data_IF_371227371744
#
_entry.id   IF_371227371744
#
_cell.length_a   1.000
_cell.length_b   1.000
_cell.length_c   1.000
_cell.angle_alpha   90.00
_cell.angle_beta   90.00
_cell.angle_gamma   90.00
#
_symmetry.space_group_name_H-M   'P 1'
#
loop_
_entity.id
_entity.type
_entity.pdbx_description
1 polymer ?
#
# COMPACT_ATOMS: atom_id res chain seq x y z
N UNK A 1 -6.81 -14.45 1.38
CA UNK A 1 -6.52 -13.61 2.14
C UNK A 1 -6.65 -12.17 2.77
N UNK A 2 -7.41 -11.64 1.70
CA UNK A 2 -8.30 -10.35 1.77
C UNK A 2 -9.71 -10.30 1.53
N UNK A 3 -10.05 -11.36 0.78
CA UNK A 3 -11.59 -11.65 0.92
C UNK A 3 -12.76 -11.40 1.93
N UNK A 4 -11.90 -11.28 3.00
CA UNK A 4 -13.14 -11.25 4.04
C UNK A 4 -12.91 -10.14 4.70
N UNK A 5 -11.61 -9.44 4.21
CA UNK A 5 -11.61 -7.78 4.88
C UNK A 5 -12.69 -6.68 4.37
N UNK A 6 -13.31 -6.95 3.03
CA UNK A 6 -14.38 -6.32 2.32
C UNK A 6 -15.35 -6.08 3.89
N UNK A 7 -15.78 -5.10 4.39
CA UNK A 7 -17.09 -4.97 4.96
C UNK A 7 -18.23 -5.07 4.15
N UNK A 8 -19.24 -5.97 3.55
CA UNK A 8 -20.30 -5.88 2.95
C UNK A 8 -21.08 -4.45 3.05
N UNK A 9 -21.59 -3.56 1.49
CA UNK A 9 -21.86 -2.80 1.51
C UNK A 9 -23.14 -2.69 2.91
N UNK A 10 -24.34 -3.89 2.95
CA UNK A 10 -25.35 -3.47 4.08
C UNK A 10 -25.03 -3.39 5.50
N UNK A 11 -23.59 -3.40 5.92
CA UNK A 11 -23.00 -3.55 6.84
C UNK A 11 -22.32 -2.33 7.04
N UNK A 12 -21.85 -1.96 5.86
CA UNK A 12 -20.39 -1.20 5.56
C UNK A 12 -21.09 0.12 6.42
N UNK A 13 -20.06 0.79 7.44
CA UNK A 13 -20.24 1.73 8.51
C UNK A 13 -19.16 2.95 7.97
N UNK A 14 -18.79 3.97 8.21
CA UNK A 14 -17.70 4.44 8.53
C UNK A 14 -18.11 5.71 9.67
N UNK A 15 -17.22 5.23 10.50
CA UNK A 15 -17.01 5.89 12.19
C UNK A 15 -15.34 6.21 12.49
N UNK A 16 -15.14 7.31 12.01
CA UNK A 16 -13.43 7.92 12.10
C UNK A 16 -13.02 7.80 13.24
N UNK A 17 -11.82 6.97 13.83
CA UNK A 17 -11.32 7.30 15.12
C UNK A 17 -11.14 8.36 16.20
N UNK A 18 -11.77 8.37 17.31
CA UNK A 18 -11.45 9.75 17.97
C UNK A 18 -9.88 10.13 17.92
N UNK A 19 -9.16 11.25 18.63
CA UNK A 19 -7.62 11.19 18.65
C UNK A 19 -6.87 10.54 19.29
N UNK A 20 -7.48 9.99 20.69
CA UNK A 20 -6.91 8.96 20.91
C UNK A 20 -6.36 7.52 20.75
N UNK A 21 -7.44 6.90 20.15
CA UNK A 21 -7.45 5.54 19.78
C UNK A 21 -6.43 5.94 18.03
N UNK A 22 -6.44 7.43 17.64
CA UNK A 22 -5.66 7.18 16.18
C UNK A 22 -4.59 6.81 16.30
N UNK A 23 -4.10 8.29 17.92
CA UNK A 23 -2.77 8.07 18.35
C UNK A 23 -2.51 6.29 18.88
N UNK A 24 -3.17 6.32 19.84
CA UNK A 24 -2.96 4.74 19.91
C UNK A 24 -2.43 3.37 18.84
N UNK A 25 -3.54 3.58 18.08
CA UNK A 25 -3.27 2.53 16.74
C UNK A 25 -1.71 3.13 16.37
N UNK A 26 -1.67 4.47 15.72
CA UNK A 26 -0.02 4.46 15.41
C UNK A 26 1.21 4.01 16.03
N UNK A 27 1.07 4.54 17.20
CA UNK A 27 2.08 3.78 18.10
C UNK A 27 1.94 2.07 18.18
N UNK A 28 0.69 1.14 18.09
CA UNK A 28 1.14 0.00 17.82
C UNK A 28 1.14 -0.59 16.49
N UNK A 29 0.93 0.35 15.33
CA UNK A 29 0.59 -0.01 13.87
C UNK A 29 2.87 -0.18 13.63
N UNK A 30 3.60 0.90 14.73
CA UNK A 30 5.15 1.32 14.61
C UNK A 30 5.32 0.04 15.60
N UNK A 31 5.09 -0.27 16.43
CA UNK A 31 5.31 -2.10 17.35
C UNK A 31 5.24 -3.03 16.36
N UNK A 32 3.98 -3.18 15.72
CA UNK A 32 3.82 -4.39 15.08
C UNK A 32 5.27 -4.46 13.77
N UNK A 33 5.46 -3.20 13.02
CA UNK A 33 6.31 -3.07 11.88
C UNK A 33 7.84 -3.58 12.52
N UNK A 34 8.39 -2.59 13.93
CA UNK A 34 9.25 -3.62 14.85
C UNK A 34 9.52 -4.86 14.93
N UNK A 35 8.12 -5.71 15.11
CA UNK A 35 8.72 -6.63 15.78
C UNK A 35 8.35 -7.64 14.68
N UNK A 36 8.27 -6.94 13.61
CA UNK A 36 8.24 -8.18 12.33
C UNK A 36 9.74 -7.88 11.61
N UNK A 37 10.22 -7.15 11.50
CA UNK A 37 11.84 -6.84 11.46
C UNK A 37 12.76 -7.85 12.47
N UNK A 38 12.07 -8.64 13.61
CA UNK A 38 12.66 -9.23 13.90
C UNK A 38 13.00 -10.50 13.06
N UNK A 39 13.87 -11.80 13.85
CA UNK A 39 13.81 -13.01 12.95
C UNK A 39 12.45 -13.57 12.70
N UNK A 40 11.84 -14.19 11.64
CA UNK A 40 10.71 -14.74 11.61
C UNK A 40 10.06 -15.51 12.55
N UNK A 41 9.35 -15.30 13.35
CA UNK A 41 8.50 -15.89 14.28
C UNK A 41 6.94 -16.20 13.73
N UNK A 42 6.45 -17.50 13.53
CA UNK A 42 4.97 -17.96 13.10
C UNK A 42 4.21 -17.02 14.34
N UNK A 43 4.77 -16.58 15.31
CA UNK A 43 3.86 -16.26 16.61
C UNK A 43 3.09 -14.55 16.18
N UNK A 44 1.78 -14.29 16.59
CA UNK A 44 1.42 -12.89 16.63
C UNK A 44 2.41 -11.95 17.04
N UNK A 45 2.51 -10.58 17.27
CA UNK A 45 2.89 -9.70 17.78
C UNK A 45 2.82 -10.00 19.13
N UNK A 46 3.64 -9.00 20.36
CA UNK A 46 3.70 -9.37 21.63
C UNK A 46 2.17 -9.28 21.95
N UNK A 47 1.25 -10.24 23.38
CA UNK A 47 0.51 -10.42 23.43
C UNK A 47 -0.34 -8.72 24.32
N UNK A 48 0.27 -8.14 24.82
CA UNK A 48 0.20 -6.60 25.32
C UNK A 48 -0.06 -5.72 23.89
N UNK A 49 0.75 -5.52 22.66
CA UNK A 49 0.24 -5.21 21.87
C UNK A 49 -1.06 -5.44 21.01
N UNK A 50 -1.24 -6.87 20.81
CA UNK A 50 -2.67 -7.78 20.73
C UNK A 50 -3.89 -7.12 21.48
N UNK A 51 -3.66 -7.12 22.73
CA UNK A 51 -4.52 -6.53 23.42
C UNK A 51 -4.97 -5.15 23.91
N UNK A 52 -3.56 -4.27 23.37
CA UNK A 52 -4.24 -3.12 22.89
C UNK A 52 -5.07 -2.85 21.68
N UNK A 53 -4.55 -3.57 20.91
CA UNK A 53 -5.30 -3.63 19.52
C UNK A 53 -6.97 -3.60 19.68
N UNK A 54 -6.96 -4.86 20.01
CA UNK A 54 -8.43 -5.79 20.71
C UNK A 54 -9.11 -4.34 21.46
N UNK A 55 -8.59 -3.65 21.99
CA UNK A 55 -9.45 -2.63 22.73
C UNK A 55 -9.85 -1.64 21.97
N UNK A 56 -8.99 -0.95 20.66
CA UNK A 56 -9.12 -0.36 19.43
C UNK A 56 -10.06 -1.23 18.43
N UNK A 57 -10.68 -2.28 18.61
CA UNK A 57 -11.83 -2.87 17.70
C UNK A 57 -10.81 -3.59 16.79
N UNK A 58 -9.57 -4.36 16.89
CA UNK A 58 -8.87 -5.01 15.74
C UNK A 58 -8.68 -6.03 16.42
N UNK A 59 -8.40 -7.04 15.60
CA UNK A 59 -7.28 -8.30 15.51
C UNK A 59 -6.38 -8.80 14.98
N UNK A 60 -4.96 -9.28 15.48
CA UNK A 60 -4.27 -9.79 14.08
C UNK A 60 -4.43 -11.26 14.28
N UNK A 61 -4.29 -11.59 12.98
CA UNK A 61 -4.31 -12.81 12.24
C UNK A 61 -3.12 -12.86 11.52
N UNK A 62 -2.88 -14.10 11.27
CA UNK A 62 -1.81 -14.83 11.21
C UNK A 62 -2.04 -15.59 9.76
N UNK A 63 -1.62 -14.92 8.58
CA UNK A 63 -2.03 -15.44 7.57
C UNK A 63 -0.72 -16.07 6.63
N UNK A 64 -0.51 -17.41 6.54
CA UNK A 64 0.51 -18.17 5.74
C UNK A 64 0.10 -18.39 4.51
N UNK A 65 0.84 -18.63 3.70
CA UNK A 65 0.79 -18.51 1.79
C UNK A 65 2.01 -19.30 1.36
N UNK A 66 2.21 -19.65 0.30
CA UNK A 66 3.08 -19.92 -0.55
C UNK A 66 3.97 -18.71 -1.29
N UNK A 67 3.50 -17.61 -0.44
CA UNK A 67 3.87 -16.21 -0.61
C UNK A 67 4.72 -15.37 0.27
N UNK A 68 5.24 -16.33 1.66
CA UNK A 68 5.26 -15.86 3.09
C UNK A 68 4.47 -15.95 4.04
N UNK A 69 4.96 -15.78 4.96
CA UNK A 69 3.97 -15.15 6.16
C UNK A 69 3.55 -13.78 6.59
N UNK A 70 2.44 -13.55 6.79
CA UNK A 70 1.97 -11.93 7.30
C UNK A 70 1.30 -11.90 8.67
N UNK A 71 1.29 -10.64 9.01
CA UNK A 71 -0.12 -10.38 10.15
C UNK A 71 -0.82 -9.66 9.40
N UNK A 72 -1.99 -10.21 9.89
CA UNK A 72 -3.02 -9.26 9.31
C UNK A 72 -3.81 -8.60 10.36
N UNK A 73 -3.93 -7.35 9.95
CA UNK A 73 -4.48 -6.57 11.26
C UNK A 73 -5.53 -6.39 10.42
N UNK A 74 -6.79 -6.39 11.23
CA UNK A 74 -8.06 -6.11 10.44
C UNK A 74 -9.39 -5.81 11.99
N UNK A 75 -10.05 -5.10 11.47
CA UNK A 75 -11.25 -5.09 12.48
C UNK A 75 -11.80 -6.30 12.81
N UNK A 76 -12.57 -6.26 14.26
CA UNK A 76 -13.14 -7.00 14.57
C UNK A 76 -14.66 -7.59 13.57
N UNK A 77 -14.65 -8.63 13.81
CA UNK A 77 -16.14 -8.78 13.46
C UNK A 77 -17.50 -8.32 14.20
N UNK A 78 -18.47 -7.75 13.43
CA UNK A 78 -19.64 -6.63 14.29
C UNK A 78 -19.39 -5.47 14.12
N UNK A 79 -17.98 -5.23 14.15
CA UNK A 79 -16.94 -3.80 14.58
C UNK A 79 -17.75 -3.05 13.40
N UNK A 80 -17.03 -3.63 12.22
CA UNK A 80 -18.08 -3.20 10.36
C UNK A 80 -17.62 -1.48 10.51
N UNK A 81 -16.76 -0.63 10.83
CA UNK A 81 -16.15 0.65 10.71
C UNK A 81 -16.04 1.33 9.96
N UNK A 82 -14.80 0.88 8.81
CA UNK A 82 -14.15 0.88 7.79
C UNK A 82 -12.95 1.53 8.34
N UNK A 83 -12.32 0.65 9.72
CA UNK A 83 -10.98 1.12 9.85
C UNK A 83 -9.96 0.68 8.68
N UNK A 84 -10.39 -0.19 8.18
CA UNK A 84 -8.92 -0.31 7.34
C UNK A 84 -8.46 -2.18 7.35
N UNK A 85 -7.78 -2.15 6.46
CA UNK A 85 -6.88 -3.76 6.60
C UNK A 85 -5.81 -3.39 6.33
N UNK A 86 -5.03 -4.32 6.96
CA UNK A 86 -3.25 -3.84 7.07
C UNK A 86 -2.53 -5.26 7.09
N UNK A 87 -1.77 -5.69 5.89
CA UNK A 87 -1.02 -6.44 5.99
C UNK A 87 0.51 -6.01 5.96
N UNK A 88 1.45 -7.17 7.16
CA UNK A 88 2.39 -6.67 7.55
C UNK A 88 3.12 -8.04 7.45
N UNK A 89 4.37 -7.88 5.99
CA UNK A 89 5.42 -9.31 5.86
C UNK A 89 6.13 -9.62 6.85
N UNK A 90 6.48 -10.57 7.82
CA UNK A 90 7.13 -11.36 8.64
C UNK A 90 8.92 -11.90 8.18
N UNK A 91 9.84 -11.50 9.11
CA UNK A 91 10.54 -11.81 8.74
C UNK A 91 11.87 -10.80 7.95
N UNK A 92 13.40 -11.12 7.61
CA UNK A 92 14.27 -10.36 6.96
C UNK A 92 14.63 -11.21 5.41
N UNK A 93 13.51 -12.65 5.56
CA UNK A 93 13.82 -13.14 3.76
C UNK A 93 12.69 -12.52 2.57
N UNK A 94 13.33 -11.28 2.28
CA UNK A 94 12.88 -10.36 1.19
C UNK A 94 12.51 -11.33 -0.03
N UNK A 95 12.75 -12.39 0.46
CA UNK A 95 12.15 -12.74 -1.77
C UNK A 95 11.20 -13.31 -1.39
N UNK A 96 10.06 -13.75 -2.93
CA UNK A 96 9.07 -14.49 -2.92
C UNK A 96 9.86 -15.75 -2.40
N UNK A 97 8.84 -16.69 -1.94
CA UNK A 97 8.96 -18.00 -0.97
C UNK A 97 9.36 -18.56 -2.60
N UNK A 98 10.61 -19.38 -2.78
CA UNK A 98 11.19 -20.27 -3.81
C UNK A 98 10.74 -21.91 -2.92
N UNK A 99 9.99 -22.62 -3.42
CA UNK A 99 9.65 -23.69 -3.19
C UNK A 99 10.74 -24.73 -2.85
N UNK A 100 10.98 -25.45 -1.80
CA UNK A 100 12.48 -26.09 -1.40
C UNK A 100 13.75 -26.53 -2.66
N UNK A 101 12.92 -27.04 -3.84
CA UNK A 101 13.31 -27.69 -4.84
C UNK A 101 13.79 -26.59 -5.73
N UNK A 102 13.48 -25.07 -5.51
CA UNK A 102 14.68 -23.89 -6.26
C UNK A 102 15.56 -23.29 -5.37
N UNK A 103 15.60 -24.13 -4.54
CA UNK A 103 16.93 -23.94 -3.58
C UNK A 103 18.71 -24.18 -3.93
N UNK A 104 18.35 -24.72 -5.24
CA UNK A 104 19.52 -24.62 -5.77
C UNK A 104 21.06 -23.32 -5.73
N UNK A 105 21.50 -23.39 -4.95
CA UNK A 105 22.62 -22.54 -4.78
C UNK A 105 22.92 -21.95 -6.02
N UNK A 106 22.38 -20.59 -6.10
CA UNK A 106 23.69 -19.59 -7.34
C UNK A 106 24.93 -19.78 -6.52
N UNK A 107 25.66 -20.90 -7.39
CA UNK A 107 27.29 -20.39 -6.93
C UNK A 107 27.79 -18.87 -7.07
N UNK A 108 28.33 -18.79 -5.81
CA UNK A 108 29.08 -17.34 -5.72
C UNK A 108 28.07 -16.00 -4.49
N UNK A 109 27.07 -16.26 -4.11
CA UNK A 109 26.49 -15.89 -3.30
C UNK A 109 27.44 -16.24 -1.76
N UNK A 110 28.20 -15.18 -1.35
CA UNK A 110 28.76 -15.34 -0.18
C UNK A 110 28.01 -15.47 1.14
N UNK A 111 28.72 -15.65 2.49
CA UNK A 111 27.64 -15.66 3.59
C UNK A 111 26.99 -14.59 4.08
N UNK A 112 27.38 -13.32 3.10
CA UNK A 112 27.03 -12.18 3.49
C UNK A 112 26.23 -11.11 2.92
N UNK A 113 25.50 -11.91 2.10
CA UNK A 113 24.21 -11.47 1.87
C UNK A 113 23.13 -11.09 2.80
N UNK A 114 23.49 -10.19 3.83
CA UNK A 114 22.43 -9.37 4.94
C UNK A 114 21.14 -9.09 3.68
N UNK A 115 19.97 -9.82 3.42
CA UNK A 115 18.58 -9.25 2.91
C UNK A 115 18.44 -8.39 3.72
N UNK A 116 18.55 -7.11 3.44
CA UNK A 116 18.41 -5.67 4.11
C UNK A 116 16.52 -5.63 4.20
N UNK A 117 15.98 -5.40 5.48
CA UNK A 117 14.14 -5.40 5.08
C UNK A 117 13.65 -4.08 4.16
N UNK A 118 13.15 -5.08 2.92
CA UNK A 118 12.76 -3.70 2.31
C UNK A 118 11.63 -2.55 3.12
N UNK A 119 11.60 -1.35 3.20
CA UNK A 119 11.27 -0.57 3.71
C UNK A 119 10.14 0.29 2.52
N UNK A 120 9.28 -0.70 2.06
CA UNK A 120 8.28 -0.59 1.04
C UNK A 120 6.89 -0.77 1.25
N UNK A 121 5.88 -0.03 1.24
CA UNK A 121 4.53 0.09 1.57
C UNK A 121 3.89 0.52 0.22
N UNK A 122 2.73 -0.76 0.05
CA UNK A 122 1.79 -0.70 -0.47
C UNK A 122 0.37 -0.15 -0.30
N UNK A 123 -0.40 0.99 -0.85
CA UNK A 123 -1.45 1.42 0.02
C UNK A 123 -2.65 1.41 -1.19
N UNK A 124 -3.92 1.01 -0.63
CA UNK A 124 -5.27 1.14 -1.59
C UNK A 124 -6.13 1.83 -0.83
N UNK A 125 -6.12 3.32 -0.79
CA UNK A 125 -7.40 4.05 -0.15
C UNK A 125 -8.31 4.04 -0.56
N UNK A 126 -9.06 3.62 -1.90
CA UNK A 126 -10.19 3.79 -2.30
C UNK A 126 -10.61 2.10 -3.32
N UNK A 127 -10.20 1.14 -2.61
CA UNK A 127 -9.80 -0.51 -2.96
C UNK A 127 -11.33 -0.67 -3.30
N UNK A 128 -12.59 0.00 -3.19
CA UNK A 128 -13.95 -0.53 -3.11
C UNK A 128 -14.25 0.46 -4.12
N UNK A 129 -13.87 2.03 -4.65
CA UNK A 129 -14.33 2.64 -6.11
C UNK A 129 -13.49 2.38 -6.89
N UNK A 130 -12.30 2.53 -6.56
CA UNK A 130 -11.00 2.35 -7.46
C UNK A 130 -11.09 0.91 -7.98
N UNK A 131 -12.37 0.10 -9.11
CA UNK A 131 -12.38 -1.72 -9.27
C UNK A 131 -10.89 -2.07 -9.52
N UNK A 132 -10.72 -3.15 -8.93
CA UNK A 132 -9.31 -3.97 -9.08
C UNK A 132 -8.13 -3.49 -8.76
N UNK A 133 -7.55 -2.16 -8.30
CA UNK A 133 -6.87 -1.57 -7.05
C UNK A 133 -6.31 -2.35 -6.51
N UNK A 134 -7.25 -3.07 -5.60
CA UNK A 134 -7.36 -4.17 -4.42
C UNK A 134 -6.63 -5.27 -4.78
N UNK A 135 -7.32 -5.72 -5.89
CA UNK A 135 -6.24 -7.36 -6.43
C UNK A 135 -4.91 -6.98 -7.01
N UNK A 136 -4.97 -5.98 -7.58
CA UNK A 136 -3.44 -5.60 -8.07
C UNK A 136 -2.42 -5.35 -6.91
N UNK A 137 -2.96 -3.92 -6.39
CA UNK A 137 -2.02 -3.93 -4.68
C UNK A 137 -1.75 -5.16 -4.47
N UNK A 138 -2.86 -6.06 -3.75
CA UNK A 138 -2.50 -7.06 -3.17
C UNK A 138 -1.65 -8.36 -3.79
N UNK A 139 -1.78 -8.57 -5.47
CA UNK A 139 -0.89 -9.07 -5.71
C UNK A 139 0.75 -8.55 -5.86
N UNK A 140 0.40 -6.97 -6.18
CA UNK A 140 1.89 -6.66 -5.88
C UNK A 140 2.45 -6.56 -4.62
N UNK A 141 2.23 -6.65 -3.47
CA UNK A 141 2.71 -6.86 -2.27
C UNK A 141 3.16 -8.14 -2.21
N UNK A 142 2.33 -9.25 -2.78
CA UNK A 142 2.88 -10.25 -2.66
C UNK A 142 4.05 -11.00 -3.26
N UNK A 143 3.82 -10.57 -4.56
CA UNK A 143 5.14 -10.97 -5.58
C UNK A 143 6.31 -10.12 -5.25
N UNK A 144 6.39 -8.93 -4.45
CA UNK A 144 7.10 -7.85 -3.92
C UNK A 144 7.64 -8.30 -2.78
N UNK A 145 9.34 -7.58 -2.44
CA UNK A 145 8.92 -7.26 -1.30
C UNK A 145 9.12 -6.40 -0.05
N UNK A 146 7.75 -5.95 -0.23
CA UNK A 146 7.29 -5.05 0.30
C UNK A 146 6.40 -4.97 1.49
N UNK A 147 7.07 -4.71 2.62
CA UNK A 147 7.13 -5.08 4.08
C UNK A 147 5.41 -4.72 4.15
N UNK A 148 4.62 -3.53 4.16
CA UNK A 148 3.48 -3.44 4.28
C UNK A 148 2.36 -3.17 3.04
N UNK A 149 1.33 -4.11 3.13
CA UNK A 149 -0.04 -3.64 2.32
C UNK A 149 -0.80 -2.65 3.23
N UNK A 150 -1.69 -1.88 2.57
CA UNK A 150 -2.97 -1.31 3.62
C UNK A 150 -4.16 -0.60 2.12
N UNK A 151 -5.24 -1.25 2.92
CA UNK A 151 -6.29 -0.85 2.15
C UNK A 151 -7.69 -0.46 3.19
N UNK A 152 -8.05 0.40 2.35
CA UNK A 152 -9.61 0.52 3.00
C UNK A 152 -10.58 -0.45 3.07
N UNK A 153 -11.33 -0.98 4.12
CA UNK A 153 -13.02 -1.54 3.69
C UNK A 153 -13.80 -0.77 3.55
N UNK A 154 -14.31 0.01 3.28
CA UNK A 154 -15.56 0.42 2.42
C UNK A 154 -15.39 1.29 1.58
N UNK A 155 -16.59 1.46 1.07
CA UNK A 155 -16.71 2.59 -0.32
C UNK A 155 -16.06 4.24 0.38
N UNK A 156 -15.44 5.18 -0.63
CA UNK A 156 -14.96 5.89 -0.02
C UNK A 156 -16.06 7.41 -0.25
N UNK A 157 -17.13 7.00 -0.77
CA UNK A 157 -18.51 8.01 -0.73
C UNK A 157 -19.26 7.22 0.04
N UNK A 158 -19.36 6.06 0.79
CA UNK A 158 -19.72 6.39 2.19
C UNK A 158 -19.75 7.56 3.17
N UNK A 159 -20.67 8.27 4.10
CA UNK A 159 -20.57 8.95 4.64
C UNK A 159 -20.96 8.26 6.02
N UNK A 160 -19.92 8.95 6.94
CA UNK A 160 -20.18 8.65 8.62
C UNK A 160 -21.40 9.89 9.51
N UNK A 161 -21.37 9.40 10.38
CA UNK A 161 -22.42 9.92 11.49
C UNK A 161 -22.75 11.50 11.42
N UNK A 162 -21.29 12.49 11.25
CA UNK A 162 -21.25 13.92 10.67
C UNK A 162 -21.46 14.30 9.23
N UNK A 163 -21.82 13.07 8.22
CA UNK A 163 -21.92 13.36 7.33
C UNK A 163 -20.79 13.38 6.02
N UNK A 164 -19.45 13.11 6.67
CA UNK A 164 -18.23 13.19 6.07
C UNK A 164 -17.78 11.96 5.44
N UNK A 165 -17.03 12.45 4.11
CA UNK A 165 -16.63 11.01 3.29
C UNK A 165 -15.99 10.27 4.05
N UNK A 166 -15.99 8.77 3.90
CA UNK A 166 -14.77 8.19 4.20
C UNK A 166 -13.69 7.99 3.32
N UNK A 167 -13.19 8.83 3.04
CA UNK A 167 -12.59 8.97 1.58
C UNK A 167 -10.87 9.30 2.66
N UNK A 168 -9.94 7.99 2.71
CA UNK A 168 -9.44 8.04 3.44
C UNK A 168 -7.85 8.78 2.75
N UNK A 169 -7.69 9.06 1.36
CA UNK A 169 -6.73 9.46 1.36
C UNK A 169 -6.62 11.23 0.99
N UNK A 170 -8.51 11.88 1.97
CA UNK A 170 -8.28 12.80 2.05
C UNK A 170 -8.46 13.24 3.27
N UNK A 171 -7.99 12.60 4.13
CA UNK A 171 -8.43 12.80 5.73
C UNK A 171 -7.26 12.17 6.61
N UNK A 172 -7.19 13.35 7.81
CA UNK A 172 -6.14 12.80 8.48
C UNK A 172 -7.01 12.53 9.99
N UNK A 173 -7.73 11.94 9.78
CA UNK A 173 -8.61 11.52 11.29
C UNK A 173 -9.13 9.89 10.93
N UNK A 174 -8.21 9.23 10.37
CA UNK A 174 -8.48 7.70 9.68
C UNK A 174 -7.48 6.81 10.24
N UNK A 175 -7.41 5.63 10.78
CA UNK A 175 -6.69 4.56 11.18
C UNK A 175 -5.52 4.21 10.03
N UNK A 176 -6.19 4.73 8.67
CA UNK A 176 -5.49 4.40 7.64
C UNK A 176 -4.13 5.56 7.55
N UNK A 177 -4.17 6.84 7.96
CA UNK A 177 -3.43 7.85 7.77
C UNK A 177 -2.52 7.54 9.04
N UNK A 178 -3.12 6.84 10.27
CA UNK A 178 -2.28 6.80 11.53
C UNK A 178 -1.26 5.67 11.01
N UNK A 179 -1.61 4.56 10.15
CA UNK A 179 -0.80 3.68 9.66
C UNK A 179 0.54 4.34 8.84
N UNK A 180 -0.42 5.08 8.14
CA UNK A 180 1.00 5.97 6.92
C UNK A 180 1.51 6.84 8.02
N UNK A 181 1.39 7.48 9.43
CA UNK A 181 2.51 8.10 10.33
C UNK A 181 3.20 7.26 10.55
N UNK A 182 2.72 5.47 11.32
CA UNK A 182 3.87 4.70 11.96
C UNK A 182 4.61 4.72 10.66
N UNK A 183 4.66 4.12 9.73
CA UNK A 183 5.49 3.88 8.38
C UNK A 183 6.51 4.92 8.21
N UNK A 184 5.96 6.41 8.81
CA UNK A 184 6.94 7.48 8.20
C UNK A 184 7.94 7.82 9.76
N UNK A 185 7.37 7.52 10.46
CA UNK A 185 7.97 7.50 11.99
C UNK A 185 9.05 6.58 11.88
N UNK A 186 8.66 5.12 11.87
CA UNK A 186 9.65 3.64 11.42
C UNK A 186 10.48 3.86 10.72
N UNK A 187 10.37 4.25 9.13
CA UNK A 187 11.23 4.26 8.23
C UNK A 187 12.10 5.68 8.14
N UNK A 188 13.84 5.63 7.40
CA UNK A 188 14.52 6.91 7.58
C UNK A 188 14.40 6.85 6.22
N UNK A 189 14.36 6.14 5.24
CA UNK A 189 14.36 5.81 3.77
C UNK A 189 13.83 4.72 3.36
N UNK A 190 12.24 5.10 3.64
CA UNK A 190 11.04 4.31 2.56
C UNK A 190 10.57 4.63 1.19
N UNK A 191 9.47 3.61 0.91
CA UNK A 191 8.82 3.94 -0.11
C UNK A 191 7.18 3.83 0.12
N UNK A 192 6.43 4.53 -0.18
CA UNK A 192 4.98 4.51 0.29
C UNK A 192 4.13 4.79 -1.51
N UNK A 193 3.54 3.66 -1.57
CA UNK A 193 3.13 3.61 -3.27
C UNK A 193 1.88 3.29 -3.18
N UNK A 194 1.28 4.40 -3.14
CA UNK A 194 -0.32 4.43 -3.52
C UNK A 194 -0.96 4.26 -4.71
N UNK A 195 -1.75 3.47 -5.16
CA UNK A 195 -2.34 3.21 -6.03
C UNK A 195 -4.02 3.59 -6.06
N UNK A 196 -4.41 4.37 -6.97
CA UNK A 196 -5.55 4.80 -7.35
C UNK A 196 -6.12 4.37 -9.07
N UNK A 197 -6.71 4.66 -9.18
CA UNK A 197 -7.78 4.07 -10.17
C UNK A 197 -8.98 5.19 -10.72
N UNK A 198 -8.49 5.97 -12.51
CA UNK A 198 -8.85 6.67 -12.81
C UNK A 198 -9.91 6.03 -13.78
N UNK A 199 -10.71 6.63 -14.86
CA UNK A 199 -11.66 6.56 -15.96
C UNK A 199 -11.22 7.60 -17.10
N UNK A 200 -10.89 7.04 -17.93
CA UNK A 200 -10.27 8.42 -19.22
C UNK A 200 -10.90 9.06 -19.75
N UNK A 201 -12.03 8.34 -19.85
CA UNK A 201 -13.48 9.09 -20.54
C UNK A 201 -13.89 9.98 -19.63
N UNK A 202 -13.58 10.12 -18.22
CA UNK A 202 -14.02 11.14 -17.25
C UNK A 202 -13.03 11.90 -17.20
N UNK A 203 -11.71 11.84 -17.87
CA UNK A 203 -10.58 12.84 -17.42
C UNK A 203 -10.53 13.22 -19.23
N UNK A 204 -11.19 13.84 -20.14
CA UNK A 204 -11.25 14.09 -21.22
C UNK A 204 -9.73 15.51 -20.97
N UNK A 205 -8.50 14.73 -21.85
CA UNK A 205 -6.92 15.92 -22.06
C UNK A 205 -5.84 14.81 -21.76
N UNK A 206 -5.00 15.78 -20.96
CA UNK A 206 -3.38 14.70 -20.72
C UNK A 206 -3.52 13.39 -20.06
N UNK A 207 -4.64 13.15 -19.03
CA UNK A 207 -4.61 12.10 -18.56
C UNK A 207 -4.86 10.90 -19.14
N UNK A 208 -6.18 11.32 -20.34
CA UNK A 208 -6.89 10.22 -20.81
C UNK A 208 -6.05 9.44 -21.94
N UNK A 209 -4.74 9.90 -21.92
CA UNK A 209 -3.80 9.36 -23.07
C UNK A 209 -2.92 8.18 -22.83
N UNK A 210 -2.75 8.13 -21.16
CA UNK A 210 -2.01 7.63 -20.56
C UNK A 210 -2.58 5.95 -19.78
N UNK A 211 -1.72 5.17 -20.19
CA UNK A 211 -2.18 3.60 -19.15
C UNK A 211 -2.29 4.03 -17.59
N UNK A 212 -1.52 5.13 -17.29
CA UNK A 212 -0.93 5.27 -15.99
C UNK A 212 -0.28 6.74 -15.76
N UNK A 213 -0.65 7.30 -14.26
CA UNK A 213 0.16 8.76 -13.71
C UNK A 213 0.55 8.73 -12.79
N UNK A 214 2.16 9.00 -13.05
CA UNK A 214 2.87 9.08 -11.60
C UNK A 214 3.09 10.69 -11.01
N UNK A 215 2.65 10.45 -9.75
CA UNK A 215 2.99 11.68 -8.69
C UNK A 215 3.78 11.57 -7.84
N UNK A 216 4.27 12.45 -7.21
CA UNK A 216 5.28 12.63 -5.94
C UNK A 216 4.08 13.12 -4.57
N UNK A 217 3.04 13.60 -5.39
CA UNK A 217 1.84 14.78 -4.16
C UNK A 217 2.38 16.21 -3.61
N UNK A 218 3.23 16.56 -4.33
CA UNK A 218 3.72 17.87 -4.08
C UNK A 218 3.04 19.07 -5.60
N UNK A 219 2.70 18.44 -6.66
CA UNK A 219 2.22 19.22 -7.28
C UNK A 219 3.24 20.21 -8.11
N UNK A 220 4.33 20.25 -8.11
CA UNK A 220 5.46 20.93 -8.12
C UNK A 220 5.77 20.65 -9.73
N UNK A 221 6.39 21.69 -10.51
CA UNK A 221 6.51 21.50 -11.85
C UNK A 221 7.38 20.82 -12.51
N UNK A 222 8.23 20.18 -11.52
CA UNK A 222 9.81 19.35 -11.66
C UNK A 222 9.20 18.97 -10.47
N UNK A 223 9.11 17.06 -10.69
CA UNK A 223 9.08 16.31 -10.20
C UNK A 223 10.84 16.31 -9.04
N UNK A 224 10.54 15.25 -7.91
CA UNK A 224 11.71 15.28 -7.26
C UNK A 224 12.48 14.06 -7.91
N UNK A 225 14.19 14.26 -8.07
CA UNK A 225 14.75 13.33 -8.58
C UNK A 225 14.59 12.05 -8.62
N UNK A 226 13.85 11.60 -7.34
CA UNK A 226 13.64 10.33 -7.10
C UNK A 226 12.62 10.28 -7.84
N UNK A 227 11.29 10.64 -7.86
CA UNK A 227 10.42 10.44 -8.51
C UNK A 227 10.54 10.58 -10.19
N UNK A 228 11.22 11.11 -10.48
CA UNK A 228 11.67 11.31 -12.42
C UNK A 228 12.50 9.96 -12.27
N UNK A 229 13.26 9.47 -11.19
CA UNK A 229 14.27 8.13 -11.60
C UNK A 229 13.02 7.49 -11.58
N UNK A 230 12.43 7.33 -11.02
CA UNK A 230 10.94 5.78 -10.92
C UNK A 230 10.31 6.10 -12.43
N UNK A 231 9.86 7.22 -12.84
CA UNK A 231 9.35 7.63 -14.09
C UNK A 231 9.63 7.44 -15.29
N UNK A 232 11.21 7.39 -15.11
CA UNK A 232 12.33 6.54 -16.12
C UNK A 232 12.22 5.33 -16.50
N UNK A 233 12.39 4.76 -15.19
CA UNK A 233 11.87 3.40 -15.07
C UNK A 233 10.62 2.74 -15.56
N UNK A 234 9.55 2.94 -15.19
CA UNK A 234 8.63 2.86 -15.35
C UNK A 234 7.96 2.71 -16.75
N UNK A 235 8.43 4.08 -17.68
CA UNK A 235 8.65 4.53 -18.76
C UNK A 235 9.47 3.39 -19.89
N UNK A 236 9.91 3.05 -19.49
CA UNK A 236 10.86 1.76 -20.14
C UNK A 236 10.40 0.33 -20.91
N UNK A 237 9.46 0.30 -20.16
CA UNK A 237 8.31 -0.84 -20.51
C UNK A 237 7.35 -0.20 -21.70
N UNK A 238 8.06 -1.09 -22.86
CA UNK A 238 6.63 -0.49 -24.12
C UNK A 238 5.31 -0.88 -24.01
N UNK A 239 5.16 -1.64 -23.29
CA UNK A 239 3.38 -2.25 -22.98
C UNK A 239 2.48 -1.44 -22.01
N UNK A 240 2.73 -0.58 -21.62
CA UNK A 240 2.01 0.38 -20.90
C UNK A 240 2.90 2.12 -21.09
N UNK A 241 1.79 3.30 -21.13
CA UNK A 241 2.26 4.25 -21.12
C UNK A 241 2.11 4.83 -19.93
N UNK A 242 3.32 5.85 -19.45
CA UNK A 242 3.69 6.23 -18.18
C UNK A 242 3.57 7.52 -18.60
N UNK A 243 2.46 9.04 -18.15
CA UNK A 243 2.66 10.67 -17.65
C UNK A 243 3.32 10.63 -16.44
N UNK A 244 4.68 11.55 -16.59
CA UNK A 244 4.80 12.27 -15.03
C UNK A 244 4.05 13.53 -14.75
N UNK A 245 4.12 13.60 -13.91
CA UNK A 245 2.63 14.71 -12.98
C UNK A 245 3.75 15.76 -12.93
N UNK A 246 3.35 17.01 -13.28
CA UNK A 246 4.86 17.96 -13.79
C UNK A 246 5.33 18.49 -14.63
N UNK A 247 5.46 16.94 -15.27
CA UNK A 247 6.41 17.40 -16.96
C UNK A 247 4.79 17.05 -17.88
N UNK A 248 4.27 16.01 -18.16
CA UNK A 248 3.72 15.97 -19.29
C UNK A 248 2.19 16.14 -19.16
N UNK A 249 1.71 15.79 -17.35
CA UNK A 249 0.45 16.52 -17.35
C UNK A 249 0.39 17.16 -15.68
N UNK A 250 -0.92 17.86 -15.38
CA UNK A 250 -0.90 18.64 -13.92
C UNK A 250 -2.25 17.75 -13.45
N UNK A 251 -2.34 17.08 -14.26
CA UNK A 251 -4.26 16.38 -13.66
C UNK A 251 -3.52 15.60 -12.71
N UNK A 252 -4.51 14.71 -11.78
CA UNK A 252 -4.34 13.47 -10.69
C UNK A 252 -3.16 14.08 -10.02
N UNK A 253 -2.50 15.12 -10.03
CA UNK A 253 -1.25 15.15 -9.36
C UNK A 253 -1.21 14.84 -8.10
N UNK A 254 -1.95 14.19 -6.90
CA UNK A 254 -2.17 14.02 -5.32
C UNK A 254 -2.08 15.08 -4.80
N UNK A 255 -2.17 16.46 -5.04
CA UNK A 255 -1.41 17.47 -3.99
C UNK A 255 -2.59 17.61 -2.97
N UNK A 256 -3.79 17.06 -2.77
CA UNK A 256 -4.39 17.39 -2.03
C UNK A 256 -4.70 15.94 -1.00
N UNK A 257 -3.76 14.87 -1.53
CA UNK A 257 -3.54 13.61 -0.53
C UNK A 257 -2.68 13.50 0.63
N UNK A 258 -3.77 13.17 2.05
CA UNK A 258 -3.11 13.61 3.01
C UNK A 258 -2.24 12.07 3.62
N UNK A 259 -2.01 11.57 2.82
CA UNK A 259 -0.41 10.22 2.99
C UNK A 259 0.30 11.14 2.55
N UNK A 260 0.11 11.67 1.33
CA UNK A 260 1.24 12.53 0.62
C UNK A 260 1.92 13.47 1.45
N UNK A 261 0.94 13.98 1.97
CA UNK A 261 1.25 15.58 2.38
C UNK A 261 2.05 15.01 3.53
N UNK A 262 1.55 14.43 4.69
CA UNK A 262 2.69 13.45 5.53
C UNK A 262 3.54 13.22 5.35
N UNK A 263 4.01 12.68 4.20
CA UNK A 263 5.28 12.17 3.84
C UNK A 263 6.58 13.13 3.66
N UNK A 264 5.81 13.76 2.66
CA UNK A 264 6.99 15.28 2.21
C UNK A 264 7.10 15.79 3.15
N UNK A 265 5.92 16.40 3.98
CA UNK A 265 6.69 17.00 5.48
C UNK A 265 7.53 16.62 6.10
N UNK A 266 7.82 15.65 6.02
CA UNK A 266 8.85 14.69 7.01
C UNK A 266 10.13 14.24 5.87
N UNK A 267 9.77 14.02 4.99
CA UNK A 267 11.23 14.35 3.62
C UNK A 267 12.33 13.24 3.80
N UNK A 268 11.75 12.13 4.85
CA UNK A 268 12.69 10.75 4.37
C UNK A 268 12.31 9.91 3.90
N UNK A 269 10.87 9.91 3.53
CA UNK A 269 10.07 8.98 3.03
C UNK A 269 9.82 9.14 1.56
N UNK A 270 9.60 8.37 0.81
CA UNK A 270 9.40 8.66 -0.89
C UNK A 270 7.54 8.06 -0.79
N UNK A 271 6.92 9.04 -1.01
CA UNK A 271 5.73 8.96 -1.34
C UNK A 271 5.26 8.89 -3.11
N UNK A 272 4.40 8.01 -3.24
CA UNK A 272 4.72 7.47 -5.03
C UNK A 272 3.00 7.27 -5.14
N UNK A 273 2.36 8.47 -5.89
CA UNK A 273 0.61 8.04 -6.17
C UNK A 273 0.98 7.87 -7.68
N UNK A 274 0.34 6.84 -7.89
CA UNK A 274 0.57 5.91 -9.11
C UNK A 274 -1.24 5.88 -9.28
N UNK A 275 -2.40 6.78 -10.81
CA UNK A 275 -3.05 6.67 -11.17
C UNK A 275 -3.02 5.48 -12.23
N UNK A 276 -4.19 4.52 -11.96
CA UNK A 276 -4.17 3.46 -13.34
C UNK A 276 -5.44 3.66 -14.28
N UNK A 277 -5.63 3.88 -15.63
CA UNK A 277 -6.74 3.54 -16.00
C UNK A 277 -7.34 2.49 -16.18
N UNK A 278 -8.86 2.52 -16.03
CA UNK A 278 -9.58 1.45 -16.20
C UNK A 278 -9.49 0.24 -17.03
N UNK A 279 -8.82 0.60 -18.41
CA UNK A 279 -8.39 -0.12 -19.23
C UNK A 279 -7.11 -1.34 -18.79
N UNK A 280 -5.98 -0.65 -18.48
CA UNK A 280 -5.30 -0.67 -17.48
C UNK A 280 -5.16 -2.06 -16.71
N UNK A 281 -6.13 -1.48 -15.79
CA UNK A 281 -6.72 -2.04 -14.41
C UNK A 281 -6.94 -3.23 -14.78
N UNK A 282 -8.10 -3.52 -15.68
CA UNK A 282 -9.06 -4.75 -16.27
C UNK A 282 -7.79 -5.55 -16.74
N UNK A 283 -7.27 -5.32 -17.95
CA UNK A 283 -5.76 -6.03 -18.84
C UNK A 283 -5.23 -6.82 -17.38
N UNK A 284 -4.76 -6.07 -16.78
CA UNK A 284 -3.55 -6.42 -15.42
C UNK A 284 -4.28 -7.41 -14.90
N UNK A 285 -6.05 -7.15 -14.34
CA UNK A 285 -6.23 -8.54 -13.38
C UNK A 285 -6.43 -9.61 -13.93
N UNK A 286 -6.78 -9.19 -15.31
CA UNK A 286 -7.13 -11.13 -16.34
C UNK A 286 -5.62 -11.25 -16.51
N UNK A 287 -4.22 -10.96 -16.20
CA UNK A 287 -3.38 -11.50 -16.35
C UNK A 287 -2.47 -12.10 -15.00
N UNK A 288 -3.22 -11.59 -13.83
CA UNK A 288 -2.99 -12.08 -12.23
C UNK A 288 -3.31 -13.74 -12.30
N UNK A 289 -2.13 -14.64 -11.79
CA UNK A 289 -0.65 -13.77 -11.23
C UNK A 289 0.52 -14.03 -12.03
N UNK A 290 0.24 -14.15 -13.51
CA UNK A 290 1.28 -14.38 -14.35
C UNK A 290 1.67 -13.41 -14.71
N UNK A 291 1.86 -11.80 -13.78
CA UNK A 291 2.83 -11.23 -13.60
C UNK A 291 2.38 -9.88 -14.87
N UNK A 292 1.04 -8.69 -14.27
CA UNK A 292 0.69 -8.28 -15.44
C UNK A 292 2.09 -6.90 -15.26
N UNK A 293 1.96 -6.36 -16.41
CA UNK A 293 3.33 -5.19 -16.77
C UNK A 293 3.60 -4.19 -15.33
N UNK A 294 2.11 -3.95 -14.80
CA UNK A 294 2.30 -2.94 -13.51
C UNK A 294 3.17 -3.50 -12.63
N UNK A 295 2.29 -5.19 -11.88
CA UNK A 295 2.87 -5.89 -10.97
C UNK A 295 4.46 -6.30 -11.44
N UNK A 296 4.71 -6.23 -12.32
CA UNK A 296 6.43 -6.72 -12.80
C UNK A 296 7.05 -5.83 -12.82
N UNK A 297 6.82 -4.31 -12.93
CA UNK A 297 7.77 -3.89 -13.07
C UNK A 297 7.74 -2.50 -11.90
N UNK A 298 6.53 -3.14 -11.10
CA UNK A 298 6.48 -2.20 -9.54
C UNK A 298 7.24 -3.20 -8.69
N UNK A 299 7.24 -4.49 -8.63
CA UNK A 299 8.14 -5.39 -8.24
C UNK A 299 9.67 -5.40 -7.86
N UNK A 300 10.14 -5.51 -9.24
CA UNK A 300 11.47 -4.90 -9.56
C UNK A 300 11.75 -3.36 -8.99
N UNK A 301 11.21 -2.98 -9.09
CA UNK A 301 11.09 -1.40 -7.88
C UNK A 301 11.19 -1.18 -6.49
N UNK A 302 10.09 -2.15 -6.69
CA UNK A 302 10.61 -2.43 -4.96
C UNK A 302 11.24 -3.27 -3.85
N UNK A 303 11.60 -4.24 -5.20
CA UNK A 303 12.99 -4.94 -5.12
C UNK A 303 14.79 -4.64 -4.89
N UNK A 304 14.75 -3.69 -5.73
CA UNK A 304 16.09 -3.28 -6.33
C UNK A 304 16.86 -2.22 -5.26
N UNK A 305 16.22 -2.20 -4.17
CA UNK A 305 16.56 -1.41 -2.73
C UNK A 305 17.20 -2.32 -1.68
#
# INVERSE_FOLDING_TARGET
MLTGCYIPRARARFVPPGDVERAAFCRLFGQILVEADRPPSPEPPRRSTCDELAVLGFVVVIDRTDRGTFWLVRELEGRERGAGAYLVRLGRDGGPWAPPSARAATPGAGPDARRTVSRAAVQCPHAHSDRLTEVIGLDLFLVSSARAYLQSTVDRHLRGPDGTEADTAHRNDTFFQAATEALDRQWECGVVLQLHGFDAGRHPGAAGRFDALLSDGTGQASPSQRTMAVGRFLRADPRWSVALCGVDTRALAATKNTQGRALNSGGRNLFLHLELSSELRSREAHLLPLGGVVTEQLSRLLNSR
#
